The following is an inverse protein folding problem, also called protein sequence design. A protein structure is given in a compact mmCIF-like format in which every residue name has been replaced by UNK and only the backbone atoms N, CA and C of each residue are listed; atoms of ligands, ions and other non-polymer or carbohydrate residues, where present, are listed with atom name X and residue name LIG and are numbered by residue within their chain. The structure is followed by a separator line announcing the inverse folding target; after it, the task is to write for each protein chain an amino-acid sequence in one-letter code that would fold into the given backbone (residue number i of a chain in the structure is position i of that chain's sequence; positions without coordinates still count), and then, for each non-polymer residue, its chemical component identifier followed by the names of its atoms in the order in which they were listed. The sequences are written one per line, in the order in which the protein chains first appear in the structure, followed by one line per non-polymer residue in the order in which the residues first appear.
data_IF_572650001928
#
_entry.id   IF_572650001928
#
_cell.length_a   1.000
_cell.length_b   1.000
_cell.length_c   1.000
_cell.angle_alpha   90.00
_cell.angle_beta   90.00
_cell.angle_gamma   90.00
#
_symmetry.space_group_name_H-M   'P 1'
#
loop_
_entity.id
_entity.type
_entity.pdbx_description
1 polymer ?
#
# COMPACT_ATOMS: atom_id res chain seq x y z
N UNK A 1 -0.16 2.59 30.82
CA UNK A 1 0.06 3.17 29.23
C UNK A 1 1.14 4.40 29.18
N UNK A 2 1.48 4.65 29.83
CA UNK A 2 2.64 5.68 30.29
C UNK A 2 3.67 6.66 29.14
N UNK A 3 5.02 7.27 29.72
CA UNK A 3 5.92 6.90 28.81
C UNK A 3 6.40 6.28 28.48
N UNK A 4 6.50 4.73 28.93
CA UNK A 4 7.43 3.56 28.28
C UNK A 4 6.23 3.36 26.65
N UNK A 5 5.00 3.25 26.72
CA UNK A 5 4.24 3.07 25.22
C UNK A 5 4.66 4.03 24.46
N UNK A 6 4.83 5.44 25.35
CA UNK A 6 5.48 6.84 24.02
C UNK A 6 6.54 6.29 23.52
N UNK A 7 7.33 5.91 24.30
CA UNK A 7 8.92 5.90 23.48
C UNK A 7 9.08 4.62 22.85
N UNK A 8 8.14 3.52 23.04
CA UNK A 8 7.94 2.48 22.29
C UNK A 8 7.12 3.05 21.21
N UNK A 9 6.28 3.61 20.51
CA UNK A 9 6.03 4.04 19.63
C UNK A 9 6.77 5.09 18.90
N UNK A 10 7.47 5.90 19.32
CA UNK A 10 8.48 6.89 18.81
C UNK A 10 9.55 6.12 18.04
N UNK A 11 10.16 4.70 19.02
CA UNK A 11 11.33 4.06 18.25
C UNK A 11 10.50 3.80 17.21
N UNK A 12 9.00 2.98 17.18
CA UNK A 12 8.43 2.15 15.96
C UNK A 12 8.34 2.68 15.04
N UNK A 13 7.56 4.48 14.74
CA UNK A 13 8.02 5.43 13.81
C UNK A 13 9.36 5.62 13.22
N UNK A 14 10.53 6.02 14.15
CA UNK A 14 11.42 6.01 13.74
C UNK A 14 11.55 4.47 12.25
N UNK A 15 12.17 3.58 12.91
CA UNK A 15 11.60 1.93 12.49
C UNK A 15 11.28 2.28 11.23
N UNK A 16 9.79 2.24 10.93
CA UNK A 16 8.92 2.57 9.82
C UNK A 16 9.28 3.65 8.49
N UNK A 17 10.06 4.97 8.99
CA UNK A 17 10.18 6.09 8.16
C UNK A 17 11.82 4.92 7.66
N UNK A 18 12.49 4.52 8.88
CA UNK A 18 13.99 3.96 8.20
C UNK A 18 13.78 3.30 7.06
N UNK A 19 12.73 2.38 6.58
CA UNK A 19 12.24 1.48 5.96
C UNK A 19 11.81 2.12 4.52
N UNK A 20 11.38 4.05 4.71
CA UNK A 20 11.40 4.83 3.63
C UNK A 20 12.16 4.81 2.12
N UNK A 21 11.49 4.50 0.97
CA UNK A 21 12.12 4.57 -0.25
C UNK A 21 11.72 5.77 -0.94
N UNK A 22 13.35 6.32 -1.89
CA UNK A 22 12.93 7.61 -3.16
C UNK A 22 11.95 7.09 -3.26
N UNK A 23 11.15 6.47 -3.89
CA UNK A 23 9.93 6.12 -4.57
C UNK A 23 8.83 6.69 -3.65
N UNK A 24 9.17 7.08 -2.72
CA UNK A 24 7.87 7.22 -1.40
C UNK A 24 7.54 6.06 -1.10
N UNK A 25 7.39 5.13 -1.52
CA UNK A 25 7.05 3.74 -0.61
C UNK A 25 8.31 3.33 0.37
N UNK A 26 7.86 2.13 0.56
CA UNK A 26 8.22 1.15 2.20
C UNK A 26 8.64 -0.02 1.51
N UNK A 27 9.70 -0.76 2.04
CA UNK A 27 10.27 -1.95 1.82
C UNK A 27 10.24 -2.52 3.51
N UNK A 28 10.45 -3.93 3.97
CA UNK A 28 10.42 -4.50 4.49
C UNK A 28 11.44 -4.56 6.02
N UNK A 29 12.26 -3.20 5.50
CA UNK A 29 13.59 -3.36 6.51
C UNK A 29 14.87 -2.24 5.39
N UNK A 30 14.89 -1.49 6.43
CA UNK A 30 15.75 -0.30 5.34
C UNK A 30 16.75 -1.05 4.11
N UNK A 31 16.63 -0.15 3.11
CA UNK A 31 16.83 -0.50 2.35
C UNK A 31 16.36 -1.32 0.99
N UNK A 32 15.50 -2.16 1.42
CA UNK A 32 14.62 -3.19 0.64
C UNK A 32 13.58 -2.75 -0.26
N UNK A 33 13.24 -3.32 -1.28
CA UNK A 33 12.33 -2.82 -2.27
C UNK A 33 11.05 -2.00 -1.86
N UNK A 34 10.58 -1.77 -2.08
CA UNK A 34 9.39 -0.77 -1.85
C UNK A 34 8.40 -2.19 -2.77
N UNK A 35 6.59 -2.53 -1.38
CA UNK A 35 6.28 -3.53 -2.30
C UNK A 35 5.05 -3.04 -1.41
N UNK A 36 3.52 -3.30 -2.06
CA UNK A 36 2.18 -2.87 -1.69
C UNK A 36 1.86 -3.12 -0.38
N UNK A 37 2.45 -5.04 -0.20
CA UNK A 37 1.75 -4.98 1.09
C UNK A 37 2.87 -4.44 2.21
N UNK A 38 3.50 -4.05 1.94
CA UNK A 38 4.42 -3.42 3.06
C UNK A 38 4.33 -1.75 3.43
N UNK A 39 3.96 -1.28 1.84
CA UNK A 39 3.63 -0.01 1.89
C UNK A 39 2.10 0.58 2.68
N UNK A 40 1.02 -0.50 2.78
CA UNK A 40 0.04 -0.79 3.61
C UNK A 40 0.21 -0.83 5.02
N UNK A 41 1.16 -1.80 5.51
CA UNK A 41 1.42 -1.70 6.86
C UNK A 41 2.48 -0.66 7.09
N UNK A 42 3.32 0.37 7.07
CA UNK A 42 3.89 1.32 7.04
C UNK A 42 2.74 2.41 7.17
N UNK A 43 2.05 2.72 5.62
CA UNK A 43 1.14 3.75 6.04
C UNK A 43 0.49 3.65 7.36
N UNK A 44 -0.52 2.34 7.76
CA UNK A 44 -1.23 2.05 8.47
C UNK A 44 -0.49 2.50 10.08
N UNK A 45 0.58 2.04 10.48
CA UNK A 45 1.43 2.41 11.53
C UNK A 45 1.79 3.92 11.76
N UNK A 46 1.98 4.37 10.75
CA UNK A 46 1.94 6.33 10.63
C UNK A 46 1.13 6.59 11.07
N UNK A 47 -0.30 5.99 10.24
CA UNK A 47 -1.55 6.67 10.75
C UNK A 47 -2.30 6.51 12.14
N UNK A 48 -1.85 5.22 12.64
CA UNK A 48 -2.37 4.96 13.76
C UNK A 48 -1.40 5.39 14.93
N UNK A 49 -0.29 5.60 15.06
CA UNK A 49 0.86 6.84 15.25
C UNK A 49 0.33 8.13 15.15
N UNK A 50 -0.36 8.40 14.42
CA UNK A 50 -0.67 9.76 14.01
C UNK A 50 0.42 10.56 13.73
N UNK A 51 1.46 9.74 12.81
CA UNK A 51 2.51 10.79 12.05
C UNK A 51 2.07 10.31 10.48
N UNK A 52 1.65 10.61 9.94
CA UNK A 52 0.99 10.41 8.52
C UNK A 52 1.55 11.75 7.81
N UNK A 53 2.44 12.63 8.59
CA UNK A 53 2.80 13.89 7.74
C UNK A 53 4.54 13.40 7.36
N UNK A 54 4.83 12.42 7.80
CA UNK A 54 6.08 11.71 7.72
C UNK A 54 5.86 11.38 6.04
N UNK A 55 5.10 10.93 5.93
CA UNK A 55 4.04 10.30 4.05
C UNK A 55 4.36 11.21 2.85
N UNK A 56 5.31 11.49 1.79
CA UNK A 56 5.13 11.78 0.64
C UNK A 56 3.82 11.13 0.11
N UNK A 57 3.23 11.89 0.52
CA UNK A 57 1.30 11.54 -0.28
C UNK A 57 1.43 11.61 -1.92
N UNK A 58 1.90 12.63 -2.58
CA UNK A 58 1.63 13.01 -3.83
C UNK A 58 3.09 11.31 -4.50
N UNK A 59 3.88 11.43 -3.90
CA UNK A 59 4.68 10.70 -4.60
C UNK A 59 4.77 9.14 -3.85
N UNK A 60 3.92 8.78 -3.44
CA UNK A 60 3.80 7.45 -3.12
C UNK A 60 1.95 7.18 -3.81
N UNK A 61 1.05 8.23 -3.34
CA UNK A 61 0.07 7.93 -4.38
C UNK A 61 0.33 7.61 -5.78
N UNK A 62 1.15 8.05 -6.99
CA UNK A 62 1.49 8.04 -7.78
C UNK A 62 2.56 6.58 -7.96
N UNK A 63 3.25 6.00 -7.63
CA UNK A 63 3.70 5.09 -6.80
C UNK A 63 2.46 3.72 -7.08
N UNK A 64 1.62 3.76 -6.15
CA UNK A 64 0.60 3.15 -6.72
C UNK A 64 -0.62 3.21 -6.97
N UNK A 65 -0.61 4.20 -7.68
CA UNK A 65 -1.84 4.35 -8.48
C UNK A 65 -0.99 3.23 -10.17
N UNK A 66 0.16 3.45 -10.58
CA UNK A 66 1.15 2.76 -11.40
C UNK A 66 0.79 1.41 -11.08
N UNK A 67 0.78 0.40 -10.05
CA UNK A 67 0.24 -0.77 -9.77
C UNK A 67 -0.92 -0.97 -10.19
N UNK A 68 -1.74 -0.25 -10.81
CA UNK A 68 -3.06 -0.50 -12.03
C UNK A 68 -2.42 -1.25 -12.91
N UNK A 69 -2.77 -2.12 -13.60
CA UNK A 69 -2.58 -2.79 -15.07
C UNK A 69 -3.35 -2.22 -16.06
N UNK A 70 -3.56 -2.87 -17.09
CA UNK A 70 -4.19 -2.43 -18.14
C UNK A 70 -5.66 -3.25 -17.96
N UNK A 71 -5.39 -4.40 -17.71
CA UNK A 71 -6.83 -5.05 -17.45
C UNK A 71 -7.62 -4.69 -16.00
N UNK A 72 -6.87 -3.79 -15.51
CA UNK A 72 -7.33 -2.90 -14.07
C UNK A 72 -7.10 -4.09 -12.45
N UNK A 73 -6.49 -4.71 -12.95
CA UNK A 73 -6.17 -5.28 -11.59
C UNK A 73 -4.18 -4.67 -10.97
N UNK A 74 -4.37 -5.16 -9.53
CA UNK A 74 -3.41 -4.35 -9.45
C UNK A 74 -2.06 -5.46 -8.99
N UNK A 75 -0.79 -4.56 -8.87
CA UNK A 75 0.28 -5.60 -8.51
C UNK A 75 1.14 -5.09 -7.21
N UNK A 76 1.87 -6.03 -6.87
CA UNK A 76 2.77 -5.91 -5.83
C UNK A 76 3.85 -4.93 -5.31
N UNK A 77 4.46 -4.66 -6.69
CA UNK A 77 5.62 -3.99 -6.76
C UNK A 77 5.78 -4.10 -8.64
N UNK A 78 6.40 -3.07 -8.90
CA UNK A 78 6.64 -3.23 -10.90
C UNK A 78 6.82 -4.50 -11.75
N UNK A 79 6.76 -4.57 -12.68
CA UNK A 79 6.96 -5.20 -13.62
C UNK A 79 6.08 -7.03 -12.95
N UNK A 80 5.55 -7.30 -11.77
CA UNK A 80 5.30 -8.52 -11.30
C UNK A 80 3.34 -8.32 -12.06
N UNK A 81 2.85 -9.79 -11.56
CA UNK A 81 1.44 -10.48 -11.95
C UNK A 81 1.23 -9.61 -11.18
N UNK A 82 -0.43 -9.32 -11.53
CA UNK A 82 -1.47 -8.76 -10.72
C UNK A 82 -2.24 -10.03 -9.98
N UNK A 83 -2.66 -9.61 -8.74
CA UNK A 83 -3.04 -10.48 -7.76
C UNK A 83 -4.56 -9.86 -7.35
N UNK A 84 -5.94 -10.42 -6.96
CA UNK A 84 -6.77 -9.44 -6.38
C UNK A 84 -6.37 -9.45 -4.44
N UNK A 85 -5.42 -9.50 -4.07
CA UNK A 85 -4.78 -9.50 -3.16
C UNK A 85 -4.68 -8.40 -3.15
N UNK A 86 -3.43 -7.69 -4.12
CA UNK A 86 -3.41 -6.56 -3.99
C UNK A 86 -4.18 -5.51 -3.98
N UNK A 87 -5.60 -5.33 -4.43
CA UNK A 87 -6.86 -4.56 -4.20
C UNK A 87 -6.57 -4.09 -2.99
N UNK A 88 -6.84 -4.91 -1.75
CA UNK A 88 -7.10 -4.55 -0.55
C UNK A 88 -6.03 -3.37 0.27
N UNK A 89 -4.33 -3.86 -0.27
CA UNK A 89 -3.08 -3.41 0.14
C UNK A 89 -3.01 -1.64 -0.30
N UNK A 90 -2.80 -2.12 -1.91
CA UNK A 90 -3.38 -0.44 -2.46
C UNK A 90 -4.22 0.71 -2.25
N UNK A 91 -6.12 -0.26 -2.02
CA UNK A 91 -6.66 0.81 -1.98
C UNK A 91 -6.94 1.05 -0.42
N UNK A 92 -6.64 0.28 0.15
CA UNK A 92 -6.75 0.59 1.56
C UNK A 92 -5.28 1.64 1.98
N UNK A 93 -4.44 1.77 1.43
CA UNK A 93 -3.16 2.87 1.35
C UNK A 93 -3.51 4.37 0.24
N UNK A 94 -4.22 4.02 -0.21
CA UNK A 94 -4.65 5.19 -1.10
C UNK A 94 -6.21 5.88 -0.39
N UNK A 95 -6.71 5.27 0.66
CA UNK A 95 -7.76 5.66 1.37
C UNK A 95 -6.55 6.34 2.46
N UNK A 96 -6.39 5.74 3.35
CA UNK A 96 -5.47 6.89 4.35
C UNK A 96 -4.73 8.11 3.71
N UNK A 97 -4.39 7.85 2.01
CA UNK A 97 -3.86 9.36 1.80
C UNK A 97 -4.36 10.01 0.86
N UNK A 98 -6.40 9.95 0.71
CA UNK A 98 -7.08 10.43 0.67
C UNK A 98 -6.75 10.39 -1.28
N UNK A 99 -6.20 9.98 -1.85
CA UNK A 99 -6.07 9.04 -3.18
C UNK A 99 -6.91 8.34 -3.81
N UNK A 100 -7.72 7.80 -2.93
CA UNK A 100 -8.36 6.59 -3.58
C UNK A 100 -8.73 7.17 -5.49
N UNK A 101 -9.09 8.28 -5.75
CA UNK A 101 -9.77 8.64 -6.86
C UNK A 101 -8.20 8.44 -8.33
N UNK A 102 -7.30 8.39 -7.48
CA UNK A 102 -6.32 7.88 -8.57
C UNK A 102 -6.00 6.49 -8.98
N UNK A 103 -7.77 5.62 -8.96
CA UNK A 103 -7.29 4.13 -9.09
C UNK A 103 -8.50 4.54 -10.20
N UNK A 104 -8.66 3.86 -11.09
CA UNK A 104 -9.63 3.14 -11.96
C UNK A 104 -10.42 2.39 -11.49
N UNK A 105 -11.74 2.85 -10.50
CA UNK A 105 -12.22 2.08 -9.57
C UNK A 105 -13.27 0.93 -11.02
N UNK A 106 -13.56 1.18 -11.61
CA UNK A 106 -14.55 0.56 -12.39
C UNK A 106 -13.55 -0.76 -13.49
N UNK A 107 -12.52 -0.12 -13.58
CA UNK A 107 -11.96 -1.80 -14.01
C UNK A 107 -11.40 -2.44 -13.05
N UNK A 108 -10.91 -1.75 -11.71
CA UNK A 108 -10.87 -2.62 -10.83
C UNK A 108 -11.64 -4.05 -10.48
N UNK A 109 -13.12 -3.22 -10.20
CA UNK A 109 -14.84 -4.03 -10.20
C UNK A 109 -14.38 -4.70 -11.01
N UNK A 110 -14.24 -4.76 -12.33
CA UNK A 110 -14.20 -5.76 -13.65
C UNK A 110 -13.28 -6.77 -13.01
N UNK A 111 -12.15 -6.81 -13.11
CA UNK A 111 -11.14 -7.23 -12.49
C UNK A 111 -11.29 -8.26 -11.46
N UNK A 112 -11.75 -8.00 -10.64
CA UNK A 112 -12.17 -8.55 -9.74
C UNK A 112 -12.79 -9.71 -9.48
N UNK A 113 -14.08 -9.21 -10.24
CA UNK A 113 -15.76 -10.11 -10.94
C UNK A 113 -14.92 -11.21 -11.41
N UNK A 114 -14.40 -11.05 -12.52
CA UNK A 114 -13.70 -12.12 -13.61
C UNK A 114 -12.94 -12.91 -12.68
N UNK A 115 -11.95 -12.56 -11.91
CA UNK A 115 -11.34 -13.32 -11.09
C UNK A 115 -12.06 -14.74 -10.00
N UNK A 116 -13.32 -13.70 -9.57
CA UNK A 116 -14.39 -15.32 -8.95
C UNK A 116 -15.30 -15.60 -10.03
N UNK A 117 -15.08 -15.22 -11.24
CA UNK A 117 -15.74 -16.15 -12.01
C UNK A 117 -14.85 -17.41 -12.39
N UNK A 118 -13.81 -17.03 -12.54
CA UNK A 118 -13.36 -17.88 -13.38
C UNK A 118 -12.51 -18.76 -12.06
N UNK A 119 -12.49 -18.66 -10.39
CA UNK A 119 -12.50 -19.44 -9.49
C UNK A 119 -13.52 -20.31 -9.32
N UNK A 120 -14.65 -20.02 -9.66
CA UNK A 120 -16.21 -20.26 -9.63
C UNK A 120 -16.12 -21.21 -10.55
N UNK A 121 -15.34 -21.66 -11.89
CA UNK A 121 -15.40 -22.70 -12.75
C UNK A 121 -14.42 -23.44 -12.59
N UNK A 122 -13.35 -22.91 -11.98
CA UNK A 122 -12.27 -24.03 -11.69
C UNK A 122 -12.58 -24.66 -10.53
N UNK A 123 -13.70 -24.50 -9.63
CA UNK A 123 -13.81 -25.19 -8.57
C UNK A 123 -15.23 -25.66 -9.00
#
# INVERSE_FOLDING_TARGET
MGLLHMVNVEKAVQYVYSCANFDGGYGTSPGAETHSGQVFTCVAALTIAGRLDLVDSEKLGAWLSERQLKNGGLNGRPEKKEDVCYSWWVMSSMAMLDKLHWIDGEKLTEFILQCQVCQSRAG
#
